data_IF_500010469080
#
_entry.id   IF_500010469080
#
_cell.length_a   1.000
_cell.length_b   1.000
_cell.length_c   1.000
_cell.angle_alpha   90.00
_cell.angle_beta   90.00
_cell.angle_gamma   90.00
#
_symmetry.space_group_name_H-M   'P 1'
#
loop_
_entity.id
_entity.type
_entity.pdbx_description
1 polymer ?
#
# COMPACT_ATOMS: atom_id res chain seq x y z
N UNK A 1 25.71 6.33 -18.30
CA UNK A 1 25.37 4.97 -17.72
C UNK A 1 23.82 4.78 -18.11
N UNK A 2 23.86 3.85 -18.78
CA UNK A 2 23.04 3.26 -19.23
C UNK A 2 22.28 2.26 -17.77
N UNK A 3 20.75 2.76 -17.25
CA UNK A 3 20.20 1.82 -16.27
C UNK A 3 19.91 0.65 -17.08
N UNK A 4 20.72 0.13 -17.30
CA UNK A 4 20.18 -1.63 -17.86
C UNK A 4 18.49 -1.66 -17.12
N UNK A 5 17.63 -2.32 -17.85
CA UNK A 5 16.43 -2.71 -17.17
C UNK A 5 16.23 -3.45 -16.37
N UNK A 6 16.00 -3.49 -15.12
CA UNK A 6 16.13 -4.36 -13.95
C UNK A 6 15.42 -5.47 -14.67
N UNK A 7 16.02 -6.53 -14.97
CA UNK A 7 15.72 -8.05 -15.67
C UNK A 7 14.16 -8.48 -15.16
N UNK A 8 13.20 -8.55 -16.08
CA UNK A 8 11.68 -8.35 -16.01
C UNK A 8 11.35 -9.67 -14.29
N UNK A 9 12.52 -10.39 -14.37
CA UNK A 9 12.14 -11.64 -12.84
C UNK A 9 12.73 -10.60 -11.63
N UNK A 10 13.34 -9.68 -12.03
CA UNK A 10 13.31 -8.79 -10.52
C UNK A 10 12.60 -7.60 -10.31
N UNK A 11 12.54 -7.04 -11.16
CA UNK A 11 11.23 -6.14 -11.22
C UNK A 11 9.84 -7.39 -10.83
N UNK A 12 9.53 -8.64 -11.56
CA UNK A 12 8.59 -9.26 -10.61
C UNK A 12 8.37 -9.72 -9.10
N UNK A 13 9.70 -9.87 -8.79
CA UNK A 13 9.95 -10.50 -7.88
C UNK A 13 9.85 -9.03 -6.73
N UNK A 14 10.47 -8.07 -6.90
CA UNK A 14 10.70 -7.08 -6.17
C UNK A 14 9.21 -6.30 -5.83
N UNK A 15 8.36 -6.38 -6.79
CA UNK A 15 6.93 -6.48 -6.99
C UNK A 15 6.31 -7.14 -6.18
N UNK A 16 6.34 -8.41 -5.77
CA UNK A 16 5.79 -9.28 -5.05
C UNK A 16 6.63 -9.17 -3.54
N UNK A 17 7.57 -8.67 -3.22
CA UNK A 17 8.02 -8.04 -2.14
C UNK A 17 7.10 -7.23 -1.35
N UNK A 18 7.06 -5.84 -2.56
CA UNK A 18 6.44 -4.73 -2.00
C UNK A 18 5.42 -5.09 -1.67
N UNK A 19 4.39 -5.52 -2.88
CA UNK A 19 3.21 -6.06 -2.38
C UNK A 19 3.05 -6.71 -1.17
N UNK A 20 3.26 -7.43 -0.77
CA UNK A 20 3.12 -8.63 0.25
C UNK A 20 3.40 -7.43 1.97
N UNK A 21 4.41 -6.75 1.54
CA UNK A 21 4.78 -5.84 2.88
C UNK A 21 3.97 -4.88 3.10
N UNK A 22 2.88 -4.58 1.89
CA UNK A 22 1.91 -3.80 1.82
C UNK A 22 0.79 -4.01 2.37
N UNK A 23 -0.05 -5.37 1.77
CA UNK A 23 -1.11 -6.44 1.92
C UNK A 23 -0.85 -6.46 3.53
N UNK A 24 0.28 -7.04 4.11
CA UNK A 24 0.79 -7.28 5.75
C UNK A 24 0.20 -6.55 6.17
N UNK A 25 0.96 -5.20 6.15
CA UNK A 25 0.36 -3.68 6.49
C UNK A 25 -0.58 -3.35 6.95
N UNK A 26 -2.00 -3.66 5.56
CA UNK A 26 -2.85 -3.06 5.91
C UNK A 26 -3.69 -4.58 6.32
N UNK A 27 -3.65 -5.60 6.60
CA UNK A 27 -4.44 -6.47 7.58
C UNK A 27 -3.94 -6.30 8.34
N UNK A 28 -2.46 -5.71 9.10
CA UNK A 28 -2.05 -5.78 10.32
C UNK A 28 -3.31 -4.49 11.25
N UNK A 29 -3.56 -3.61 10.08
CA UNK A 29 -4.11 -2.50 11.01
C UNK A 29 -5.42 -2.65 10.86
N UNK A 30 -6.79 -3.52 10.13
CA UNK A 30 -7.46 -4.41 10.34
C UNK A 30 -7.58 -5.09 11.64
N UNK A 31 -6.41 -5.96 11.75
CA UNK A 31 -6.51 -6.66 13.09
C UNK A 31 -6.19 -6.01 14.44
N UNK A 32 -5.19 -4.83 14.46
CA UNK A 32 -5.21 -4.16 15.63
C UNK A 32 -6.16 -3.63 15.99
N UNK A 33 -6.95 -2.96 15.20
CA UNK A 33 -8.16 -1.54 15.23
C UNK A 33 -9.41 -2.77 15.93
N UNK A 34 -9.76 -4.07 15.38
CA UNK A 34 -9.99 -5.27 16.00
C UNK A 34 -10.09 -5.66 17.42
N UNK A 35 -9.13 -5.84 17.59
CA UNK A 35 -8.33 -6.06 18.77
C UNK A 35 -8.90 -5.06 19.78
N UNK A 36 -8.56 -3.60 19.65
CA UNK A 36 -8.68 -2.42 20.42
C UNK A 36 -10.41 -2.49 20.61
N UNK A 37 -11.36 -3.02 19.78
CA UNK A 37 -12.68 -2.94 20.26
C UNK A 37 -13.24 -4.17 20.57
N UNK A 38 -12.25 -5.07 20.93
CA UNK A 38 -12.28 -5.99 21.44
C UNK A 38 -13.51 -7.39 20.70
N UNK A 39 -13.07 -7.12 19.16
CA UNK A 39 -13.57 -7.99 18.46
C UNK A 39 -12.44 -8.90 18.57
N UNK A 40 -13.01 -10.54 18.19
CA UNK A 40 -12.71 -11.66 18.24
C UNK A 40 -12.27 -12.18 16.82
N UNK A 41 -10.92 -12.13 16.55
CA UNK A 41 -10.12 -12.33 15.01
C UNK A 41 -9.75 -14.06 15.02
N UNK A 42 -10.37 -15.05 14.14
CA UNK A 42 -10.24 -16.05 14.37
C UNK A 42 -9.15 -16.59 13.65
N UNK A 43 -8.59 -15.73 11.98
CA UNK A 43 -7.57 -15.70 11.26
C UNK A 43 -7.32 -14.96 10.71
N UNK A 44 -5.83 -14.65 11.07
CA UNK A 44 -4.86 -13.61 10.39
C UNK A 44 -3.88 -14.93 8.85
N UNK A 45 -4.43 -14.49 8.01
CA UNK A 45 -3.64 -14.91 6.79
C UNK A 45 -2.61 -13.61 5.66
N UNK A 46 -1.58 -14.31 5.67
CA UNK A 46 -0.33 -13.73 4.66
C UNK A 46 -0.60 -14.25 3.94
N UNK A 47 -0.82 -14.14 1.99
CA UNK A 47 -1.39 -14.88 1.52
C UNK A 47 -2.35 -15.62 1.32
N UNK A 48 -2.60 -15.95 -0.28
CA UNK A 48 -3.97 -16.52 -0.45
C UNK A 48 -3.11 -18.67 -0.67
N UNK A 49 -4.17 -19.09 -0.65
CA UNK A 49 -4.24 -20.71 -0.68
C UNK A 49 -3.79 -21.27 -0.06
N UNK A 50 -3.05 -22.51 -0.27
CA UNK A 50 -2.46 -23.74 1.05
C UNK A 50 -1.58 -22.74 1.66
N UNK A 51 -2.16 -23.35 3.04
CA UNK A 51 -1.35 -22.82 4.13
C UNK A 51 -0.01 -23.99 4.41
N UNK A 52 1.11 -22.64 4.13
CA UNK A 52 2.85 -23.47 4.58
C UNK A 52 2.74 -23.99 5.97
N UNK A 53 2.32 -22.63 6.57
CA UNK A 53 2.70 -22.56 8.07
C UNK A 53 1.69 -21.71 8.86
N UNK A 54 1.43 -22.74 9.99
CA UNK A 54 0.25 -21.48 10.61
C UNK A 54 0.37 -21.56 12.33
N UNK A 55 0.21 -21.03 13.03
CA UNK A 55 0.30 -20.75 14.63
C UNK A 55 -0.52 -20.16 14.97
N UNK A 56 -1.48 -20.52 16.56
CA UNK A 56 -2.38 -20.16 16.85
C UNK A 56 -1.83 -19.29 18.46
N UNK A 57 -2.08 -18.30 17.98
CA UNK A 57 -2.37 -17.06 19.25
C UNK A 57 -2.52 -17.43 19.82
N UNK A 58 -1.81 -17.07 21.60
CA UNK A 58 -2.84 -16.81 23.00
C UNK A 58 -3.93 -16.59 23.16
N UNK A 59 -4.22 -15.41 22.14
CA UNK A 59 -5.17 -14.85 21.87
C UNK A 59 -6.65 -15.65 21.40
N UNK A 60 -6.14 -16.77 20.67
CA UNK A 60 -7.12 -17.62 19.88
C UNK A 60 -6.72 -17.01 18.50
N UNK A 61 -5.82 -16.51 17.74
CA UNK A 61 -5.86 -16.43 16.79
C UNK A 61 -4.94 -17.03 15.82
N UNK A 62 -5.55 -17.97 14.64
CA UNK A 62 -4.67 -18.60 13.90
C UNK A 62 -3.58 -17.47 12.65
N UNK A 63 -2.44 -17.40 13.05
CA UNK A 63 -1.67 -17.02 12.08
C UNK A 63 -1.02 -17.75 10.83
N UNK A 64 -1.69 -17.70 10.05
CA UNK A 64 -1.58 -18.74 9.03
C UNK A 64 -0.22 -17.72 7.49
N UNK A 65 0.91 -18.21 7.24
CA UNK A 65 1.43 -18.09 5.85
C UNK A 65 1.14 -18.94 5.00
N UNK A 66 0.26 -18.94 3.92
CA UNK A 66 0.22 -19.06 2.62
C UNK A 66 1.01 -18.84 1.35
N UNK A 67 0.40 -20.15 -0.01
CA UNK A 67 1.86 -20.22 -0.85
C UNK A 67 1.91 -18.82 -1.66
N UNK A 68 0.75 -18.14 -2.03
CA UNK A 68 0.28 -16.95 -2.61
C UNK A 68 0.77 -15.58 -2.09
N UNK A 69 1.96 -14.90 -2.18
CA UNK A 69 2.07 -13.68 -1.73
C UNK A 69 1.37 -12.60 -2.66
N UNK A 70 0.27 -12.35 -3.13
CA UNK A 70 -0.98 -11.62 -3.86
C UNK A 70 -1.85 -11.17 -3.11
N UNK A 71 -2.04 -11.59 -1.35
CA UNK A 71 -2.43 -10.80 -0.96
C UNK A 71 -3.04 -11.02 0.64
N UNK A 72 -3.76 -11.63 0.90
CA UNK A 72 -4.47 -11.73 2.87
C UNK A 72 -5.60 -11.27 3.12
N UNK A 73 -6.11 -11.98 4.42
CA UNK A 73 -7.01 -11.56 4.99
C UNK A 73 -7.33 -11.45 6.14
N UNK A 74 -8.08 -10.68 6.94
CA UNK A 74 -8.41 -11.27 8.77
C UNK A 74 -9.99 -11.64 8.54
N UNK A 75 -9.74 -13.08 9.01
CA UNK A 75 -11.26 -13.33 9.72
C UNK A 75 -11.87 -12.94 10.82
N UNK A 76 -12.76 -12.16 10.71
CA UNK A 76 -13.52 -12.24 12.35
C UNK A 76 -14.24 -13.58 12.93
N UNK A 77 -14.81 -13.25 13.77
CA UNK A 77 -15.53 -14.13 14.55
C UNK A 77 -16.96 -14.09 14.51
N UNK A 78 -17.56 -15.19 14.18
CA UNK A 78 -18.99 -14.63 13.48
C UNK A 78 -19.29 -14.30 12.34
N UNK A 79 -18.13 -13.97 11.42
CA UNK A 79 -18.46 -13.81 10.14
C UNK A 79 -17.94 -14.74 8.87
N UNK A 80 -19.69 -15.82 9.24
CA UNK A 80 -19.72 -16.85 8.62
C UNK A 80 -19.95 -16.55 6.97
N UNK A 81 -18.63 -17.16 6.46
CA UNK A 81 -17.96 -17.21 5.28
C UNK A 81 -18.74 -15.68 4.29
N UNK A 82 -17.18 -15.55 3.62
CA UNK A 82 -17.20 -14.52 1.90
C UNK A 82 -18.15 -15.33 0.63
N UNK A 83 -18.34 -16.47 1.33
CA UNK A 83 -19.19 -17.05 -0.05
C UNK A 83 -20.97 -18.04 0.60
N UNK A 84 -21.26 -17.21 2.39
CA UNK A 84 -22.58 -17.93 2.02
C UNK A 84 -23.04 -16.80 3.49
N UNK A 85 -24.38 -16.18 2.16
CA UNK A 85 -25.59 -15.82 2.59
C UNK A 85 -25.16 -16.12 4.59
N UNK A 86 -25.55 -15.35 5.44
CA UNK A 86 -25.71 -15.55 6.82
C UNK A 86 -26.74 -16.90 7.11
N UNK A 87 -25.69 -18.13 7.30
CA UNK A 87 -26.63 -19.48 8.02
C UNK A 87 -27.90 -18.49 8.94
N UNK A 88 -28.95 -18.24 9.16
CA UNK A 88 -29.58 -17.33 10.08
C UNK A 88 -29.57 -18.30 11.72
N UNK A 89 -29.11 -19.56 11.26
CA UNK A 89 -29.01 -21.36 12.58
C UNK A 89 -28.31 -20.69 13.35
N UNK A 90 -26.88 -20.14 13.07
CA UNK A 90 -25.94 -19.85 13.57
C UNK A 90 -25.97 -18.47 14.85
N UNK A 91 -26.51 -17.55 14.38
CA UNK A 91 -27.41 -16.30 15.26
C UNK A 91 -28.33 -16.93 16.36
N UNK A 92 -28.81 -17.80 16.32
CA UNK A 92 -30.21 -18.50 17.21
C UNK A 92 -29.40 -19.04 18.59
N UNK A 93 -28.17 -19.59 18.17
CA UNK A 93 -27.17 -20.67 19.16
C UNK A 93 -26.08 -19.71 20.04
N UNK A 94 -25.94 -18.69 19.83
CA UNK A 94 -24.58 -17.45 20.15
C UNK A 94 -25.51 -17.27 21.81
N UNK A 95 -24.46 -17.03 22.71
CA UNK A 95 -24.26 -16.80 24.03
C UNK A 95 -24.13 -15.26 23.96
N UNK A 96 -24.73 -14.02 24.72
CA UNK A 96 -24.67 -12.83 24.73
C UNK A 96 -23.05 -12.77 25.11
N UNK A 97 -22.28 -13.40 25.51
CA UNK A 97 -21.15 -13.27 25.63
C UNK A 97 -20.30 -13.39 24.06
N UNK A 98 -20.88 -14.22 23.35
CA UNK A 98 -19.96 -14.70 22.26
C UNK A 98 -20.05 -13.51 21.07
N UNK A 99 -21.53 -13.28 21.15
CA UNK A 99 -22.09 -12.08 20.20
C UNK A 99 -21.40 -10.42 20.71
N UNK A 100 -20.89 -10.07 21.76
CA UNK A 100 -20.37 -9.07 22.11
C UNK A 100 -18.62 -8.72 21.29
N UNK A 101 -18.30 -10.67 21.66
CA UNK A 101 -16.63 -10.31 20.38
C UNK A 101 -16.86 -10.49 19.29
N UNK A 102 -18.38 -10.44 18.92
CA UNK A 102 -18.80 -10.71 17.09
C UNK A 102 -18.73 -9.31 16.63
N UNK A 103 -17.92 -9.36 15.57
CA UNK A 103 -17.97 -8.36 14.43
C UNK A 103 -19.28 -7.87 14.01
N UNK A 104 -20.35 -8.32 13.75
CA UNK A 104 -21.43 -8.24 12.97
C UNK A 104 -22.59 -7.30 14.64
N UNK A 105 -21.97 -7.36 15.44
CA UNK A 105 -22.96 -6.89 16.63
C UNK A 105 -22.33 -5.64 17.17
N UNK A 106 -21.16 -5.27 16.62
CA UNK A 106 -21.08 -3.78 17.23
C UNK A 106 -21.46 -3.06 16.29
N UNK A 107 -21.32 -2.05 17.11
CA UNK A 107 -22.24 -0.18 16.51
C UNK A 107 -21.50 -0.79 15.32
N UNK A 108 -22.16 0.41 14.35
CA UNK A 108 -21.43 0.86 13.06
C UNK A 108 -20.23 1.45 13.03
N UNK A 109 -20.10 2.06 13.79
CA UNK A 109 -18.99 3.53 14.03
C UNK A 109 -17.59 2.26 14.41
N UNK A 110 -17.93 1.65 15.42
CA UNK A 110 -16.57 0.42 15.28
C UNK A 110 -16.42 0.05 14.01
N UNK A 111 -17.03 -1.27 13.61
CA UNK A 111 -17.19 -1.91 12.26
C UNK A 111 -16.40 -0.94 11.13
N UNK A 112 -17.24 0.28 11.05
CA UNK A 112 -16.29 1.40 10.24
C UNK A 112 -14.53 1.53 10.01
N UNK A 113 -14.76 2.09 11.90
CA UNK A 113 -13.33 2.12 11.91
C UNK A 113 -12.22 0.83 12.07
N UNK A 114 -12.81 -0.20 12.11
CA UNK A 114 -12.23 -1.52 11.90
C UNK A 114 -11.39 -1.52 10.22
N UNK A 115 -12.70 -1.37 9.35
CA UNK A 115 -12.39 -1.69 7.98
C UNK A 115 -11.57 -0.61 7.32
N UNK A 116 -12.00 0.62 8.18
CA UNK A 116 -10.84 1.85 7.54
C UNK A 116 -9.57 1.68 8.26
N UNK A 117 -9.44 0.88 9.33
CA UNK A 117 -8.37 0.49 9.92
C UNK A 117 -7.04 0.32 8.89
N UNK A 118 -6.94 -0.59 7.93
CA UNK A 118 -6.49 -1.43 7.09
C UNK A 118 -5.52 0.26 6.21
N UNK A 119 -6.69 0.77 4.95
CA UNK A 119 -5.98 2.05 4.43
C UNK A 119 -5.72 2.57 5.33
N UNK A 120 -5.78 3.27 6.48
CA UNK A 120 -5.52 4.50 7.29
C UNK A 120 -3.81 3.69 7.59
N UNK A 121 -3.84 2.68 8.18
CA UNK A 121 -2.26 2.26 8.59
C UNK A 121 -1.25 2.18 7.22
N UNK A 122 -1.58 1.97 6.53
CA UNK A 122 -1.38 2.29 5.04
C UNK A 122 -0.47 3.23 4.87
N UNK A 123 -1.38 3.91 5.09
CA UNK A 123 -1.16 5.74 4.45
C UNK A 123 0.11 5.72 5.29
N UNK A 124 -0.41 6.10 7.04
CA UNK A 124 0.56 6.32 7.70
C UNK A 124 2.25 5.53 7.66
N UNK A 125 1.82 4.25 6.99
CA UNK A 125 3.46 3.55 6.78
C UNK A 125 4.20 4.26 5.71
N UNK A 126 3.24 4.44 4.34
CA UNK A 126 3.85 5.34 3.43
C UNK A 126 4.78 6.47 3.83
N UNK A 127 3.86 7.59 5.00
CA UNK A 127 4.32 8.74 5.19
C UNK A 127 5.72 8.48 6.20
N UNK A 128 5.71 7.31 7.31
CA UNK A 128 6.73 7.24 7.84
C UNK A 128 8.42 6.64 7.04
N UNK A 129 7.76 5.38 5.93
CA UNK A 129 8.98 5.32 4.78
C UNK A 129 9.39 6.48 4.21
N UNK A 130 8.72 7.50 3.55
CA UNK A 130 8.79 8.72 3.61
C UNK A 130 9.44 9.16 3.84
N UNK A 131 9.18 10.02 5.16
CA UNK A 131 9.79 10.31 6.17
C UNK A 131 11.54 9.82 6.58
N UNK A 132 11.47 8.49 7.17
CA UNK A 132 12.77 8.33 6.94
C UNK A 132 13.92 8.22 5.74
N UNK A 133 13.21 8.09 4.56
CA UNK A 133 14.08 8.36 3.15
C UNK A 133 14.64 9.59 2.74
N UNK A 134 13.84 10.26 3.18
CA UNK A 134 14.16 12.17 3.13
C UNK A 134 14.80 12.43 4.38
N UNK A 135 14.80 12.27 5.71
CA UNK A 135 15.90 12.23 6.78
C UNK A 135 16.90 11.59 6.34
N UNK A 136 17.22 10.44 5.87
CA UNK A 136 18.58 9.87 5.47
C UNK A 136 19.45 9.68 4.23
N UNK A 137 18.45 10.14 3.09
CA UNK A 137 19.50 10.85 1.65
C UNK A 137 18.89 11.72 1.38
N UNK A 138 17.95 12.88 1.85
CA UNK A 138 17.96 14.29 1.11
C UNK A 138 16.43 14.35 0.33
N UNK A 139 16.50 15.39 -0.05
CA UNK A 139 15.68 15.59 -1.09
C UNK A 139 16.68 15.59 -2.48
N UNK A 140 15.62 14.42 -3.39
CA UNK A 140 16.19 14.74 -4.84
C UNK A 140 16.08 16.36 -5.34
N UNK A 141 16.82 16.89 -5.28
CA UNK A 141 16.51 18.50 -6.30
C UNK A 141 16.57 18.01 -7.90
N UNK A 142 15.55 18.40 -8.38
CA UNK A 142 15.88 18.53 -9.83
C UNK A 142 16.56 20.19 -10.36
N UNK A 143 17.69 20.20 -10.24
CA UNK A 143 18.20 21.66 -10.60
C UNK A 143 17.31 22.23 -12.39
N UNK A 144 17.22 22.92 -11.94
CA UNK A 144 16.49 23.77 -13.24
C UNK A 144 17.99 23.60 -14.45
N UNK A 145 17.74 23.27 -15.33
CA UNK A 145 18.70 23.14 -16.35
C UNK A 145 18.28 23.90 -17.29
N UNK A 146 18.86 24.90 -17.83
CA UNK A 146 18.90 25.88 -18.50
C UNK A 146 19.33 25.12 -20.09
N UNK A 147 18.26 24.71 -20.93
CA UNK A 147 18.20 23.82 -22.09
C UNK A 147 18.91 24.49 -23.35
N UNK A 148 18.68 26.07 -23.38
CA UNK A 148 19.04 26.55 -24.73
C UNK A 148 18.64 28.39 -23.91
N UNK A 149 19.51 29.24 -24.58
CA UNK A 149 19.15 31.03 -24.14
C UNK A 149 19.02 31.19 -25.38
N UNK A 150 17.71 31.11 -25.97
CA UNK A 150 17.71 31.83 -27.41
C UNK A 150 17.95 33.36 -27.33
N UNK A 151 18.96 33.85 -28.63
CA UNK A 151 19.25 35.14 -28.65
C UNK A 151 17.73 35.60 -29.15
N UNK A 152 16.71 36.87 -28.56
CA UNK A 152 15.79 37.44 -29.20
C UNK A 152 16.59 38.51 -30.24
N UNK A 153 16.97 38.59 -31.30
CA UNK A 153 17.22 39.17 -32.22
C UNK A 153 16.08 39.49 -32.93
N UNK A 154 15.61 40.23 -32.33
CA UNK A 154 14.47 41.23 -33.39
C UNK A 154 15.12 42.62 -33.69
N UNK A 155 14.83 42.30 -35.20
CA UNK A 155 15.35 43.61 -36.71
C UNK A 155 14.84 44.26 -35.55
N UNK A 156 15.47 46.19 -35.75
CA UNK A 156 15.32 47.14 -35.32
C UNK A 156 15.19 47.42 -33.38
N UNK A 157 16.81 47.67 -33.27
CA UNK A 157 16.96 48.76 -32.55
C UNK A 157 16.46 48.68 -31.28
N UNK A 158 15.86 47.94 -30.55
CA UNK A 158 15.68 47.83 -29.54
C UNK A 158 16.29 46.78 -28.38
N UNK A 159 17.16 47.61 -27.19
CA UNK A 159 17.71 46.55 -26.28
C UNK A 159 17.78 45.64 -26.15
N UNK A 160 18.96 44.37 -25.91
CA UNK A 160 18.79 42.93 -25.98
C UNK A 160 18.76 42.32 -24.04
N UNK A 161 17.59 42.10 -23.96
CA UNK A 161 17.14 41.45 -22.41
C UNK A 161 17.36 39.87 -22.81
N UNK A 162 18.09 39.55 -21.85
CA UNK A 162 17.71 37.83 -21.62
C UNK A 162 16.44 37.48 -20.88
N UNK A 163 15.55 36.49 -22.24
CA UNK A 163 14.54 35.81 -21.68
C UNK A 163 14.71 34.59 -21.34
N UNK A 164 14.61 33.71 -19.75
CA UNK A 164 15.09 33.08 -19.86
C UNK A 164 13.74 31.76 -20.08
N UNK A 165 14.35 30.87 -20.56
CA UNK A 165 12.92 29.87 -20.98
C UNK A 165 12.90 28.97 -20.37
N UNK A 166 12.49 28.45 -19.72
CA UNK A 166 12.37 27.22 -18.79
C UNK A 166 11.95 26.04 -19.67
N UNK A 167 12.36 24.82 -19.65
CA UNK A 167 11.74 24.08 -20.08
C UNK A 167 11.57 22.84 -19.49
N UNK A 168 10.19 22.78 -19.05
CA UNK A 168 9.50 22.27 -18.16
C UNK A 168 9.77 20.99 -18.05
N UNK A 169 9.64 19.89 -19.49
CA UNK A 169 9.43 18.82 -19.86
C UNK A 169 9.85 18.66 -21.75
N UNK A 170 11.14 18.45 -21.57
CA UNK A 170 11.43 17.80 -22.88
C UNK A 170 11.81 16.34 -22.79
N UNK A 171 11.54 15.13 -23.27
CA UNK A 171 12.25 13.69 -23.41
C UNK A 171 13.35 14.06 -24.29
N UNK A 172 13.97 13.10 -24.00
CA UNK A 172 15.61 13.19 -24.74
C UNK A 172 15.55 12.50 -26.05
N UNK A 173 14.79 12.66 -26.83
CA UNK A 173 15.14 12.17 -28.09
C UNK A 173 16.50 12.27 -28.81
N UNK A 174 17.37 11.80 -28.80
CA UNK A 174 19.04 11.64 -29.44
C UNK A 174 19.12 11.84 -30.88
N UNK A 175 19.17 13.11 -31.29
CA UNK A 175 19.70 12.88 -33.12
C UNK A 175 20.94 12.90 -32.57
N UNK A 176 21.70 11.76 -33.40
CA UNK A 176 22.58 10.93 -33.90
C UNK A 176 22.98 11.78 -35.59
N UNK A 177 24.05 12.60 -35.78
CA UNK A 177 23.89 12.94 -37.13
C UNK A 177 24.79 11.70 -37.58
N UNK A 178 23.84 11.58 -39.08
CA UNK A 178 24.43 10.34 -39.85
C UNK A 178 25.73 11.19 -40.24
N UNK A 179 26.58 10.12 -40.64
CA UNK A 179 27.56 11.04 -41.59
C UNK A 179 28.17 11.47 -43.19
#
# INVERSE_FOLDING_TARGET
>A
METGNPGLIFTIISFLIALTILVFVHEWGHYIVARLFKVRVDVFSIGFGREIYGRTDKNGTRWKFSILPLGGYVKFYGDANQTSQGTPDLDSQMSDEEKAVCFHYKPVGQRAAIVAAGPVINFLFAILIYFGLFVSIGQPVQPAIIADVQPICRRRGLDCRPVIRFCLWRAIRSRTPAP
#
